data_IF_825568445326
#
_entry.id   IF_825568445326
#
_cell.length_a   1.000
_cell.length_b   1.000
_cell.length_c   1.000
_cell.angle_alpha   90.00
_cell.angle_beta   90.00
_cell.angle_gamma   90.00
#
_symmetry.space_group_name_H-M   'P 1'
#
loop_
_entity.id
_entity.type
_entity.pdbx_description
1 polymer ?
#
# COMPACT_ATOMS: atom_id res chain seq x y z
N UNK A 1 6.33 -8.07 -13.81
CA UNK A 1 7.15 -8.81 -13.02
C UNK A 1 7.26 -9.86 -12.16
N UNK A 2 6.48 -10.18 -11.75
CA UNK A 2 6.09 -11.96 -11.12
C UNK A 2 6.91 -12.92 -11.96
N UNK A 3 7.15 -12.94 -12.91
CA UNK A 3 7.39 -13.82 -14.39
C UNK A 3 9.22 -13.62 -14.08
N UNK A 4 9.45 -12.15 -14.20
CA UNK A 4 10.58 -11.60 -14.40
C UNK A 4 11.80 -12.26 -12.66
N UNK A 5 10.86 -12.25 -12.09
CA UNK A 5 11.14 -12.71 -10.24
C UNK A 5 11.50 -14.21 -10.44
N UNK A 6 10.58 -14.78 -11.40
CA UNK A 6 10.45 -16.59 -11.02
C UNK A 6 11.87 -16.88 -12.36
N UNK A 7 12.04 -16.22 -13.22
CA UNK A 7 13.24 -16.18 -14.60
C UNK A 7 14.40 -16.18 -13.39
N UNK A 8 14.78 -15.63 -12.82
CA UNK A 8 16.04 -15.21 -12.03
C UNK A 8 15.74 -16.08 -10.55
N UNK A 9 15.12 -16.68 -10.26
CA UNK A 9 15.06 -17.92 -9.04
C UNK A 9 14.49 -17.71 -7.92
N UNK A 10 13.50 -16.23 -8.36
CA UNK A 10 12.67 -16.09 -6.64
C UNK A 10 11.54 -17.43 -6.55
N UNK A 11 11.53 -17.76 -5.36
CA UNK A 11 10.73 -18.65 -5.26
C UNK A 11 9.23 -18.40 -4.16
N UNK A 12 8.09 -18.34 -4.91
CA UNK A 12 6.72 -17.68 -4.36
C UNK A 12 6.43 -18.87 -3.55
N UNK A 13 6.19 -18.41 -2.38
CA UNK A 13 5.16 -19.15 -1.50
C UNK A 13 3.80 -18.50 -0.68
N UNK A 14 2.96 -19.26 -1.07
CA UNK A 14 1.71 -18.79 -0.62
C UNK A 14 0.99 -19.53 0.94
N UNK A 15 1.70 -18.48 1.91
CA UNK A 15 1.33 -18.44 3.08
C UNK A 15 1.26 -17.54 3.99
N UNK A 16 0.43 -17.37 4.91
CA UNK A 16 0.79 -16.07 6.04
C UNK A 16 1.81 -16.15 6.74
N UNK A 17 3.07 -15.50 6.83
CA UNK A 17 3.66 -15.72 8.09
C UNK A 17 2.83 -15.02 9.58
N UNK A 18 2.89 -16.05 10.45
CA UNK A 18 2.23 -15.97 11.42
C UNK A 18 3.24 -15.37 12.85
N UNK A 19 4.85 -15.72 12.58
CA UNK A 19 5.71 -15.03 13.48
C UNK A 19 6.89 -15.07 13.09
N UNK A 20 7.95 -14.16 13.41
CA UNK A 20 9.45 -14.37 12.73
C UNK A 20 9.93 -14.40 14.25
N UNK A 21 11.13 -15.43 14.30
CA UNK A 21 11.92 -14.78 15.39
C UNK A 21 13.21 -14.98 14.97
N UNK A 22 14.14 -14.01 15.66
CA UNK A 22 15.40 -13.58 15.06
C UNK A 22 16.29 -14.49 15.82
N UNK A 23 17.19 -15.21 15.30
CA UNK A 23 18.39 -15.53 16.10
C UNK A 23 19.56 -14.73 15.68
N UNK A 24 21.13 -15.20 15.98
CA UNK A 24 22.25 -14.26 15.98
C UNK A 24 22.37 -14.51 14.48
N UNK A 25 22.31 -15.72 13.57
CA UNK A 25 22.99 -15.86 12.66
C UNK A 25 21.72 -15.80 11.25
N UNK A 26 20.38 -15.59 11.40
CA UNK A 26 19.01 -16.04 10.88
C UNK A 26 17.82 -15.31 11.29
N UNK A 27 16.98 -15.35 10.82
CA UNK A 27 16.08 -15.57 11.20
C UNK A 27 14.57 -16.23 10.34
N UNK A 28 13.88 -17.13 11.24
CA UNK A 28 13.25 -18.18 11.47
C UNK A 28 11.63 -17.38 10.37
N UNK A 29 10.87 -17.78 10.04
CA UNK A 29 9.69 -17.51 9.91
C UNK A 29 8.74 -18.72 9.49
N UNK A 30 7.67 -18.50 10.67
CA UNK A 30 6.91 -19.53 10.58
C UNK A 30 5.75 -18.90 10.10
N UNK A 31 5.15 -19.73 9.25
CA UNK A 31 4.16 -19.89 8.37
C UNK A 31 2.39 -20.83 8.94
N UNK A 32 1.42 -20.45 8.29
CA UNK A 32 0.44 -20.83 9.14
C UNK A 32 0.50 -22.25 8.38
N UNK A 33 0.59 -23.00 7.53
CA UNK A 33 0.92 -23.70 7.12
C UNK A 33 2.06 -24.52 7.49
N UNK A 34 2.12 -23.95 8.68
CA UNK A 34 3.56 -25.01 9.04
C UNK A 34 4.62 -25.37 8.81
N UNK A 35 4.92 -24.47 7.29
CA UNK A 35 6.48 -23.83 6.57
C UNK A 35 7.16 -23.22 7.51
N UNK A 36 8.19 -23.82 7.85
CA UNK A 36 9.06 -22.71 8.47
C UNK A 36 10.45 -22.31 7.55
N UNK A 37 10.63 -21.11 7.11
CA UNK A 37 11.32 -20.76 6.11
C UNK A 37 12.79 -19.82 6.82
N UNK A 38 13.94 -19.95 6.73
CA UNK A 38 15.22 -19.65 7.12
C UNK A 38 15.62 -18.36 6.24
N UNK A 39 16.29 -17.37 6.80
CA UNK A 39 16.14 -16.53 6.14
C UNK A 39 17.56 -15.77 6.85
N UNK A 40 18.82 -15.12 6.35
CA UNK A 40 19.53 -14.03 6.24
C UNK A 40 19.33 -12.83 6.86
N UNK A 41 18.18 -12.33 6.02
CA UNK A 41 17.40 -11.00 5.52
C UNK A 41 16.22 -10.97 5.65
N UNK A 42 14.95 -10.28 6.56
CA UNK A 42 13.95 -10.47 6.31
C UNK A 42 13.19 -9.10 6.21
N UNK A 43 12.55 -8.55 4.71
CA UNK A 43 12.02 -7.64 4.59
C UNK A 43 10.38 -7.79 4.76
N UNK A 44 10.12 -6.95 5.89
CA UNK A 44 8.50 -6.96 6.17
C UNK A 44 8.11 -5.78 5.13
N UNK A 45 7.43 -6.37 4.12
CA UNK A 45 6.42 -5.25 3.02
C UNK A 45 4.70 -5.42 3.52
N UNK A 46 4.30 -6.25 4.52
CA UNK A 46 2.63 -6.63 5.28
C UNK A 46 1.97 -5.03 5.19
N UNK A 47 2.72 -3.90 4.90
CA UNK A 47 2.15 -2.73 5.55
C UNK A 47 1.37 -2.28 7.06
N UNK A 48 0.28 -2.47 6.56
CA UNK A 48 -0.11 -1.55 7.83
C UNK A 48 -0.01 -3.16 8.71
N UNK A 49 0.17 -4.25 8.64
CA UNK A 49 0.17 -5.09 9.42
C UNK A 49 1.59 -4.85 10.09
N UNK A 50 2.14 -5.08 11.58
CA UNK A 50 3.28 -4.97 11.90
C UNK A 50 3.27 -6.11 12.53
N UNK A 51 2.96 -7.42 12.38
CA UNK A 51 3.64 -8.25 13.19
C UNK A 51 4.72 -9.13 13.52
N UNK A 52 5.79 -8.61 12.12
CA UNK A 52 6.69 -9.50 11.89
C UNK A 52 7.88 -8.16 12.50
N UNK A 53 7.91 -7.28 12.38
CA UNK A 53 9.14 -6.38 13.36
C UNK A 53 8.85 -6.16 14.39
N UNK A 54 10.29 -6.23 15.29
CA UNK A 54 10.42 -6.28 16.59
C UNK A 54 10.90 -4.29 16.87
N UNK A 55 10.38 -4.04 17.71
CA UNK A 55 11.37 -2.64 18.47
C UNK A 55 11.68 -2.48 19.56
N UNK A 56 12.84 -1.98 20.11
CA UNK A 56 13.49 -2.17 21.20
C UNK A 56 12.66 -0.80 22.03
N UNK A 57 11.70 -0.19 21.88
CA UNK A 57 10.75 0.57 22.23
C UNK A 57 9.25 1.01 21.97
N UNK A 58 8.29 0.83 22.90
CA UNK A 58 7.04 1.56 22.74
C UNK A 58 6.84 2.18 21.04
N UNK A 59 6.22 1.28 19.73
CA UNK A 59 6.55 2.18 18.84
C UNK A 59 5.12 2.72 18.58
N UNK A 60 4.62 3.69 18.37
CA UNK A 60 3.38 4.42 18.73
C UNK A 60 3.35 5.61 17.59
N UNK A 61 4.22 5.33 15.95
CA UNK A 61 3.39 5.89 14.97
C UNK A 61 1.68 6.44 14.92
N UNK A 62 2.18 7.53 14.86
CA UNK A 62 0.43 8.40 14.48
C UNK A 62 0.31 7.34 13.04
N UNK A 63 -1.12 7.10 12.85
CA UNK A 63 -1.06 6.64 11.63
C UNK A 63 -2.25 7.92 10.84
N UNK A 64 -1.73 8.13 9.65
CA UNK A 64 -2.94 8.39 8.53
C UNK A 64 -3.80 7.72 7.74
N UNK A 65 -4.69 7.08 7.43
CA UNK A 65 -5.26 6.63 6.91
C UNK A 65 -5.98 7.51 5.10
N UNK A 66 -5.44 6.87 4.33
CA UNK A 66 -6.09 7.33 3.29
C UNK A 66 -7.06 6.48 2.31
N UNK A 67 -8.51 6.87 2.37
CA UNK A 67 -9.37 5.99 1.61
C UNK A 67 -9.47 6.11 0.40
N UNK A 68 -9.41 5.28 -0.47
CA UNK A 68 -9.47 5.63 -1.78
C UNK A 68 -10.89 4.51 -2.48
N UNK A 69 -11.19 5.12 -3.62
CA UNK A 69 -12.16 4.59 -4.52
C UNK A 69 -11.73 4.09 -5.70
N UNK A 70 -11.83 3.02 -6.80
CA UNK A 70 -11.43 2.63 -7.39
C UNK A 70 -12.73 2.33 -8.72
N UNK A 71 -12.82 3.11 -9.53
CA UNK A 71 -13.46 3.04 -10.73
C UNK A 71 -13.32 2.70 -11.90
N UNK A 72 -14.06 1.95 -12.73
CA UNK A 72 -14.10 1.71 -14.13
C UNK A 72 -14.99 3.29 -14.74
N UNK A 73 -14.14 3.71 -15.83
CA UNK A 73 -15.00 4.89 -16.40
C UNK A 73 -14.74 4.61 -17.66
N UNK A 74 -15.84 5.35 -18.85
CA UNK A 74 -15.45 4.97 -20.18
C UNK A 74 -14.72 5.82 -20.77
N UNK A 75 -14.68 7.09 -20.30
CA UNK A 75 -13.54 7.99 -20.30
C UNK A 75 -12.84 8.97 -19.47
N UNK A 76 -11.60 9.33 -18.83
CA UNK A 76 -11.13 10.36 -18.65
C UNK A 76 -10.27 11.36 -18.63
N UNK A 77 -9.96 12.58 -18.49
CA UNK A 77 -9.07 13.78 -18.84
C UNK A 77 -7.87 13.61 -18.60
N UNK A 78 -7.48 12.70 -18.02
CA UNK A 78 -6.25 12.27 -17.53
C UNK A 78 -4.96 11.79 -18.02
N UNK A 79 -3.73 12.27 -17.92
CA UNK A 79 -2.34 11.69 -18.59
C UNK A 79 -2.08 10.39 -18.17
N UNK A 80 -2.25 9.30 -18.91
CA UNK A 80 -2.54 7.77 -18.59
C UNK A 80 -0.69 7.90 -18.16
N UNK A 81 -0.29 6.70 -17.31
CA UNK A 81 1.01 6.50 -16.49
C UNK A 81 1.44 7.96 -16.21
N UNK A 82 0.49 8.56 -15.54
CA UNK A 82 1.06 9.80 -14.29
C UNK A 82 0.15 9.86 -13.35
N UNK A 83 0.74 9.64 -12.05
CA UNK A 83 0.12 10.25 -11.01
C UNK A 83 -0.39 11.84 -10.56
N UNK A 84 -1.76 11.87 -10.49
CA UNK A 84 -1.99 13.18 -10.26
C UNK A 84 -1.66 13.30 -8.53
N UNK A 85 -1.17 14.19 -8.18
CA UNK A 85 -1.47 14.67 -6.57
C UNK A 85 -1.71 15.51 -6.15
N UNK A 86 -2.83 15.41 -5.19
CA UNK A 86 -3.77 16.34 -4.58
C UNK A 86 -4.15 17.57 -5.96
N UNK A 87 -4.77 16.65 -6.48
CA UNK A 87 -5.81 17.87 -7.34
C UNK A 87 -7.01 18.40 -6.60
N UNK A 88 -6.58 19.69 -6.58
CA UNK A 88 -7.47 20.98 -6.20
C UNK A 88 -8.90 21.27 -7.12
N UNK A 89 -8.59 21.43 -8.23
CA UNK A 89 -9.42 22.03 -9.67
C UNK A 89 -10.66 21.75 -9.65
N UNK A 90 -11.72 22.28 -8.98
CA UNK A 90 -13.16 22.16 -9.37
C UNK A 90 -13.69 22.08 -10.57
N UNK A 91 -13.31 22.27 -11.91
CA UNK A 91 -13.08 22.62 -13.72
C UNK A 91 -13.96 21.86 -13.48
N UNK A 92 -13.58 20.30 -13.39
CA UNK A 92 -14.38 18.51 -13.59
C UNK A 92 -15.60 18.49 -13.12
N UNK A 93 -16.10 19.43 -12.45
CA UNK A 93 -17.38 19.62 -11.45
C UNK A 93 -18.85 20.36 -12.57
N UNK A 94 -18.68 20.44 -13.83
CA UNK A 94 -19.77 20.94 -14.80
C UNK A 94 -21.09 21.57 -14.31
N UNK A 95 -20.51 23.25 -13.75
CA UNK A 95 -21.13 23.45 -13.16
C UNK A 95 -22.32 23.38 -12.10
N UNK A 96 -21.62 22.24 -11.08
CA UNK A 96 -22.40 21.60 -9.69
C UNK A 96 -22.29 22.78 -8.80
N UNK A 97 -22.89 23.73 -8.73
CA UNK A 97 -22.45 24.83 -7.85
C UNK A 97 -22.47 24.97 -6.19
N UNK A 98 -23.17 23.46 -6.10
CA UNK A 98 -23.78 23.34 -4.34
C UNK A 98 -21.96 22.99 -4.28
N UNK A 99 -21.39 21.90 -4.63
CA UNK A 99 -20.15 21.26 -5.05
C UNK A 99 -19.06 21.91 -4.78
N UNK A 100 -18.96 23.14 -5.78
CA UNK A 100 -17.98 24.13 -5.49
C UNK A 100 -17.95 25.04 -4.33
N UNK A 101 -19.51 25.28 -3.91
CA UNK A 101 -19.28 25.96 -2.88
C UNK A 101 -19.09 25.09 -1.41
N UNK A 102 -19.14 24.37 -1.40
CA UNK A 102 -18.46 23.05 -0.34
C UNK A 102 -17.04 22.94 -0.52
N UNK A 103 -16.08 22.24 -1.64
CA UNK A 103 -14.99 22.21 -2.22
C UNK A 103 -14.47 23.59 -1.02
N UNK A 104 -14.73 24.89 -1.37
CA UNK A 104 -14.38 26.21 -0.99
C UNK A 104 -14.18 26.55 0.20
N UNK A 105 -15.41 25.62 1.39
CA UNK A 105 -15.35 25.89 2.76
C UNK A 105 -14.76 24.76 3.46
N UNK A 106 -14.38 23.36 2.77
CA UNK A 106 -13.69 22.07 3.14
C UNK A 106 -13.06 21.70 1.79
N UNK A 107 -11.75 21.55 1.86
CA UNK A 107 -10.78 21.34 1.19
C UNK A 107 -11.07 20.05 0.36
N UNK A 108 -11.44 19.59 -0.24
CA UNK A 108 -11.06 18.75 -0.98
C UNK A 108 -10.00 18.16 -2.35
N UNK A 109 -9.66 17.15 -1.96
CA UNK A 109 -8.59 16.92 -3.00
C UNK A 109 -8.79 15.52 -4.09
N UNK A 110 -8.31 15.34 -5.11
CA UNK A 110 -8.63 14.09 -5.88
C UNK A 110 -7.09 13.88 -5.57
N UNK A 111 -7.22 12.58 -5.88
CA UNK A 111 -5.62 11.80 -6.45
C UNK A 111 -6.05 10.70 -7.86
N UNK A 112 -5.70 10.87 -8.87
CA UNK A 112 -6.00 9.95 -9.76
C UNK A 112 -4.60 9.35 -10.60
N UNK A 113 -4.79 8.26 -10.77
CA UNK A 113 -3.63 7.35 -11.59
C UNK A 113 -4.46 6.45 -12.61
N UNK A 114 -4.86 7.01 -13.83
CA UNK A 114 -4.97 6.88 -14.99
C UNK A 114 -4.08 5.60 -15.26
#
# INVERSE_FOLDING_TARGET
>A
MMQKCISNGVKFHQAKVVKVVHEEAKSLLICNDGVIIQAAVVLDATRFLRCLVQYDKPYNPGYQVAYGIVTEVEEHPFDVNKVIFTDWRDSHLNGNTECKKRNSKIPTFLYAMP
#
